data_IF_385035749614
#
_entry.id   IF_385035749614
#
_cell.length_a   1.000
_cell.length_b   1.000
_cell.length_c   1.000
_cell.angle_alpha   90.00
_cell.angle_beta   90.00
_cell.angle_gamma   90.00
#
_symmetry.space_group_name_H-M   'P 1'
#
loop_
_entity.id
_entity.type
_entity.pdbx_description
1 polymer ?
#
# COMPACT_ATOMS: atom_id res chain seq x y z
N UNK A 1 6.63 2.83 19.06
CA UNK A 1 5.88 1.73 18.66
C UNK A 1 4.64 1.92 18.46
N UNK A 2 3.99 2.21 20.04
CA UNK A 2 2.36 2.22 19.78
C UNK A 2 1.19 3.24 18.60
N UNK A 3 2.39 4.46 18.73
CA UNK A 3 1.85 5.93 17.28
C UNK A 3 1.99 4.80 16.32
N UNK A 4 3.03 4.03 15.73
CA UNK A 4 3.26 3.84 14.50
C UNK A 4 2.02 2.71 14.28
N UNK A 5 1.83 1.79 15.01
CA UNK A 5 1.13 1.05 14.71
C UNK A 5 -0.22 1.58 14.71
N UNK A 6 -1.01 2.14 15.21
CA UNK A 6 -1.98 3.16 15.49
C UNK A 6 -2.34 3.56 14.02
N UNK A 7 -1.32 4.04 13.53
CA UNK A 7 -1.46 4.47 12.17
C UNK A 7 -1.47 3.77 11.59
N UNK A 8 -1.15 2.84 11.33
CA UNK A 8 -0.63 1.37 10.25
C UNK A 8 -2.04 0.81 10.11
N UNK A 9 -2.72 0.67 11.37
CA UNK A 9 -4.24 0.22 11.36
C UNK A 9 -5.06 1.05 10.75
N UNK A 10 -5.11 2.41 10.73
CA UNK A 10 -6.04 3.50 10.04
C UNK A 10 -5.76 3.61 8.79
N UNK A 11 -3.95 3.31 8.25
CA UNK A 11 -3.50 3.77 7.05
C UNK A 11 -3.73 2.76 6.45
N UNK A 12 -3.33 0.99 6.40
CA UNK A 12 -3.33 0.22 5.57
C UNK A 12 -4.98 -0.35 4.66
N UNK A 13 -5.81 0.16 6.02
CA UNK A 13 -7.24 -0.12 5.28
C UNK A 13 -7.27 1.13 4.26
N UNK A 14 -7.96 1.90 4.57
CA UNK A 14 -7.51 3.89 3.74
C UNK A 14 -7.14 3.47 2.51
N UNK A 15 -5.94 3.07 2.04
CA UNK A 15 -4.97 2.78 0.99
C UNK A 15 -5.54 1.89 0.09
N UNK A 16 -5.35 0.43 0.93
CA UNK A 16 -6.59 -0.37 -0.16
C UNK A 16 -7.74 0.26 -0.56
N UNK A 17 -8.44 0.48 0.15
CA UNK A 17 -9.82 1.27 0.03
C UNK A 17 -9.67 2.00 -1.21
N UNK A 18 -8.85 2.96 -1.24
CA UNK A 18 -8.64 4.15 -2.27
C UNK A 18 -8.12 3.30 -3.31
N UNK A 19 -7.40 2.65 -3.36
CA UNK A 19 -6.96 1.68 -4.72
C UNK A 19 -7.83 0.84 -5.06
N UNK A 20 -8.46 -0.04 -4.69
CA UNK A 20 -9.61 -0.71 -5.28
C UNK A 20 -10.77 0.81 -5.78
N UNK A 21 -10.76 1.47 -5.22
CA UNK A 21 -11.66 2.45 -5.70
C UNK A 21 -11.24 3.29 -7.13
N UNK A 22 -9.92 3.71 -7.19
CA UNK A 22 -9.14 4.02 -7.90
C UNK A 22 -9.31 3.24 -9.59
N UNK A 23 -8.42 1.90 -9.17
CA UNK A 23 -8.32 1.06 -9.93
C UNK A 23 -10.03 0.53 -10.90
N UNK A 24 -10.35 0.93 -9.77
CA UNK A 24 -12.15 0.30 -10.41
C UNK A 24 -12.78 0.90 -11.33
N UNK A 25 -12.74 2.73 -10.73
CA UNK A 25 -12.78 4.16 -11.27
C UNK A 25 -12.32 4.03 -12.56
N UNK A 26 -11.31 3.56 -13.06
CA UNK A 26 -10.26 4.07 -14.08
C UNK A 26 -11.06 2.76 -15.63
N UNK A 27 -12.20 1.78 -15.44
CA UNK A 27 -12.81 1.34 -16.28
C UNK A 27 -13.85 1.98 -16.77
N UNK A 28 -13.88 2.19 -17.61
CA UNK A 28 -15.10 3.26 -18.70
C UNK A 28 -16.49 2.63 -18.36
N UNK A 29 -17.35 1.65 -17.95
CA UNK A 29 -18.35 1.25 -17.71
C UNK A 29 -19.21 2.11 -16.74
N UNK A 30 -20.33 2.24 -17.43
CA UNK A 30 -22.02 3.12 -16.62
C UNK A 30 -21.76 2.18 -15.38
N UNK A 31 -21.81 1.24 -15.01
CA UNK A 31 -22.41 0.76 -13.66
C UNK A 31 -21.04 0.50 -12.50
N UNK A 32 -20.43 1.27 -12.22
CA UNK A 32 -19.42 1.75 -11.92
C UNK A 32 -19.12 1.26 -10.15
N UNK A 33 -19.85 1.68 -9.52
CA UNK A 33 -20.09 1.86 -8.45
C UNK A 33 -20.52 0.73 -7.84
N UNK A 34 -21.74 -0.61 -8.34
CA UNK A 34 -21.82 -1.59 -7.79
C UNK A 34 -20.56 -2.68 -8.30
N UNK A 35 -19.31 -2.27 -9.30
CA UNK A 35 -18.64 -3.23 -9.19
C UNK A 35 -17.37 -2.65 -8.23
N UNK A 36 -17.46 -1.39 -8.09
CA UNK A 36 -16.28 -0.64 -6.90
C UNK A 36 -17.04 -1.15 -6.00
N UNK A 37 -17.97 -1.30 -5.28
CA UNK A 37 -19.09 -2.16 -3.87
C UNK A 37 -18.46 -3.49 -3.88
N UNK A 38 -18.33 -4.02 -5.28
CA UNK A 38 -18.49 -5.83 -5.28
C UNK A 38 -16.61 -6.10 -4.98
N UNK A 39 -16.19 -5.35 -5.67
CA UNK A 39 -14.25 -5.61 -5.48
C UNK A 39 -14.35 -4.71 -4.00
N UNK A 40 -14.84 -3.81 -3.68
CA UNK A 40 -13.96 -3.66 -2.26
C UNK A 40 -14.60 -5.05 -1.62
N UNK A 41 -15.97 -5.03 -1.15
CA UNK A 41 -16.34 -6.03 -0.15
C UNK A 41 -16.03 -7.46 -0.77
N UNK A 42 -15.51 -8.18 -1.99
CA UNK A 42 -14.61 -9.45 -2.36
C UNK A 42 -13.19 -9.49 -2.11
N UNK A 43 -12.64 -8.61 -1.72
CA UNK A 43 -11.36 -7.75 -1.61
C UNK A 43 -10.68 -8.36 -0.53
N UNK A 44 -9.53 -10.51 -0.89
CA UNK A 44 -9.29 -10.12 0.57
C UNK A 44 -8.39 -9.59 1.53
N UNK A 45 -7.42 -8.66 1.04
CA UNK A 45 -6.77 -7.82 1.97
C UNK A 45 -7.68 -6.89 2.87
N UNK A 46 -8.59 -6.39 1.71
CA UNK A 46 -9.78 -5.65 2.42
C UNK A 46 -10.66 -5.88 3.53
N UNK A 47 -10.95 -7.54 3.33
CA UNK A 47 -11.95 -8.17 4.42
C UNK A 47 -10.97 -8.48 5.62
N UNK A 48 -9.24 -8.86 5.61
CA UNK A 48 -8.57 -8.95 6.55
C UNK A 48 -8.44 -7.73 7.27
N UNK A 49 -8.38 -6.83 6.55
CA UNK A 49 -7.83 -5.39 7.53
C UNK A 49 -10.09 -5.19 8.45
N UNK A 50 -10.85 -5.23 7.57
CA UNK A 50 -11.73 -5.17 8.53
C UNK A 50 -12.02 -6.12 9.34
N UNK A 51 -11.96 -7.68 9.02
CA UNK A 51 -11.91 -8.77 10.30
C UNK A 51 -10.58 -8.50 11.34
N UNK A 52 -9.57 -8.40 10.96
CA UNK A 52 -8.51 -7.85 12.19
C UNK A 52 -8.76 -6.72 13.29
N UNK A 53 -9.69 -5.39 12.40
CA UNK A 53 -10.10 -4.36 13.08
C UNK A 53 -11.50 -4.64 14.06
N UNK A 54 -12.39 -5.57 13.82
CA UNK A 54 -13.57 -6.06 14.24
C UNK A 54 -12.93 -7.18 15.67
N UNK A 55 -12.28 -7.67 15.22
CA UNK A 55 -11.63 -9.05 16.76
C UNK A 55 -10.99 -7.91 17.24
N UNK A 56 -10.52 -6.69 17.14
CA UNK A 56 -9.47 -5.70 18.21
C UNK A 56 -10.46 -5.16 18.98
N UNK A 57 -11.52 -4.61 18.25
CA UNK A 57 -12.51 -3.80 18.90
C UNK A 57 -13.55 -4.29 19.65
N UNK A 58 -13.92 -5.89 19.57
CA UNK A 58 -14.57 -6.91 20.42
C UNK A 58 -13.63 -7.49 21.45
N UNK A 59 -12.59 -7.11 21.50
CA UNK A 59 -11.61 -7.64 22.10
C UNK A 59 -11.71 -8.98 22.31
N UNK A 60 -11.96 -9.79 20.91
CA UNK A 60 -12.39 -11.19 20.72
C UNK A 60 -10.90 -11.92 21.02
N UNK A 61 -10.89 -12.55 22.09
CA UNK A 61 -9.79 -13.92 22.35
C UNK A 61 -9.75 -14.36 21.47
N UNK A 62 -8.46 -14.83 20.49
CA UNK A 62 -8.29 -15.65 19.86
C UNK A 62 -7.46 -16.71 20.16
N UNK A 63 -7.90 -18.12 20.86
CA UNK A 63 -6.98 -18.88 20.82
C UNK A 63 -5.65 -19.18 20.95
N UNK A 64 -4.58 -19.31 21.52
CA UNK A 64 -2.95 -19.45 21.05
C UNK A 64 -2.64 -20.43 20.04
N UNK A 65 -3.25 -21.32 19.78
CA UNK A 65 -2.81 -22.08 18.44
C UNK A 65 -3.69 -20.50 17.31
N UNK A 66 -4.69 -20.71 17.44
CA UNK A 66 -4.99 -19.48 16.01
C UNK A 66 -4.15 -18.64 16.26
N UNK A 67 -3.39 -17.91 16.84
CA UNK A 67 -2.47 -17.05 16.29
C UNK A 67 -0.99 -17.94 16.26
N UNK A 68 -1.18 -18.99 16.81
CA UNK A 68 0.54 -19.82 16.20
C UNK A 68 0.28 -19.90 14.72
N UNK A 69 -0.57 -20.41 14.21
CA UNK A 69 -1.31 -20.63 12.90
C UNK A 69 -1.31 -19.44 11.84
N UNK A 70 -1.70 -18.16 12.08
CA UNK A 70 -1.96 -17.13 11.62
C UNK A 70 -0.24 -16.81 11.33
N UNK A 71 0.89 -16.28 12.71
CA UNK A 71 1.90 -15.97 12.42
C UNK A 71 2.69 -16.83 11.30
N UNK A 72 2.39 -18.09 11.59
CA UNK A 72 3.03 -19.39 10.20
C UNK A 72 2.97 -18.95 9.31
N UNK A 73 1.32 -18.58 8.76
CA UNK A 73 1.38 -18.04 7.58
C UNK A 73 1.26 -16.82 7.30
N UNK A 74 1.47 -15.97 8.21
CA UNK A 74 1.95 -14.63 7.65
C UNK A 74 3.80 -14.10 7.27
N UNK A 75 4.31 -14.75 7.87
CA UNK A 75 5.72 -15.13 7.90
C UNK A 75 6.21 -15.23 6.11
N UNK A 76 5.86 -16.06 5.47
CA UNK A 76 5.49 -16.19 3.69
C UNK A 76 5.48 -14.99 3.07
N UNK A 77 4.71 -14.17 3.60
CA UNK A 77 3.59 -13.20 2.82
C UNK A 77 4.57 -12.27 2.29
N UNK A 78 5.71 -11.76 3.21
CA UNK A 78 6.75 -10.27 2.43
C UNK A 78 7.47 -10.97 1.21
N UNK A 79 8.13 -11.98 1.81
CA UNK A 79 9.20 -13.19 0.51
C UNK A 79 8.31 -13.26 -0.66
N UNK A 80 7.20 -13.82 -0.58
CA UNK A 80 6.26 -14.30 -2.16
C UNK A 80 5.69 -13.11 -2.39
N UNK A 81 5.41 -12.13 -1.58
CA UNK A 81 5.15 -10.69 -2.17
C UNK A 81 6.10 -10.31 -2.86
N UNK A 82 7.92 -10.02 -2.56
CA UNK A 82 9.13 -9.90 -3.07
C UNK A 82 8.79 -10.56 -4.67
N UNK A 83 8.87 -12.05 -4.78
CA UNK A 83 9.11 -12.82 -5.51
C UNK A 83 7.93 -12.41 -6.68
N UNK A 84 6.92 -12.01 -6.20
CA UNK A 84 5.75 -11.83 -7.37
C UNK A 84 6.34 -10.89 -8.04
N UNK A 85 6.44 -9.88 -7.62
CA UNK A 85 7.23 -8.23 -8.03
C UNK A 85 7.85 -8.73 -8.92
N UNK A 86 8.88 -9.24 -8.55
CA UNK A 86 10.50 -9.61 -9.61
C UNK A 86 10.07 -10.75 -10.71
N UNK A 87 9.01 -11.74 -10.37
CA UNK A 87 8.22 -12.05 -11.56
C UNK A 87 7.99 -11.17 -12.59
N UNK A 88 7.14 -10.35 -11.76
CA UNK A 88 6.47 -9.09 -12.92
C UNK A 88 6.98 -8.21 -13.80
N UNK A 89 8.31 -8.45 -13.40
CA UNK A 89 9.19 -6.75 -13.89
C UNK A 89 9.62 -7.52 -15.40
N UNK A 90 9.45 -6.33 -15.96
CA UNK A 90 9.47 -6.55 -17.85
C UNK A 90 10.14 -5.55 -18.37
N UNK A 91 11.27 -5.22 -18.17
CA UNK A 91 12.13 -4.54 -18.50
C UNK A 91 12.27 -3.56 -20.10
N UNK A 92 11.76 -4.22 -21.12
CA UNK A 92 11.15 -3.82 -22.76
C UNK A 92 10.30 -3.33 -22.62
N UNK A 93 9.34 -2.95 -21.31
CA UNK A 93 8.19 -2.10 -21.54
C UNK A 93 8.23 -0.46 -20.67
N UNK A 94 9.35 -0.75 -19.96
CA UNK A 94 9.96 0.61 -19.67
C UNK A 94 10.23 2.14 -20.52
N UNK A 95 10.44 1.43 -21.76
CA UNK A 95 10.42 2.42 -22.84
C UNK A 95 9.18 3.34 -22.94
N UNK A 96 7.65 2.91 -23.04
CA UNK A 96 6.93 3.05 -23.62
C UNK A 96 5.98 3.75 -22.45
N UNK A 97 6.73 3.54 -20.58
CA UNK A 97 5.82 3.52 -19.94
C UNK A 97 6.98 4.68 -18.75
N UNK A 98 7.87 5.57 -19.53
CA UNK A 98 8.87 6.29 -18.56
C UNK A 98 8.04 7.83 -18.30
N UNK A 99 7.06 7.78 -18.75
CA UNK A 99 6.27 9.14 -18.07
C UNK A 99 5.36 8.77 -16.96
N UNK A 100 5.14 7.76 -16.64
CA UNK A 100 4.29 7.08 -15.74
C UNK A 100 5.27 6.94 -14.69
N UNK A 101 6.15 6.28 -14.60
CA UNK A 101 7.07 6.04 -13.79
C UNK A 101 7.42 7.32 -12.96
N UNK A 102 7.99 8.02 -13.94
CA UNK A 102 8.40 9.68 -13.36
C UNK A 102 8.10 10.17 -12.73
N UNK A 103 6.43 9.87 -13.02
CA UNK A 103 5.41 10.88 -11.92
C UNK A 103 4.81 9.98 -10.76
N UNK A 104 4.91 8.79 -10.75
CA UNK A 104 4.82 7.96 -9.93
C UNK A 104 6.10 7.95 -8.38
N UNK A 105 6.93 7.89 -9.06
CA UNK A 105 8.58 8.24 -8.66
C UNK A 105 8.55 9.32 -7.68
N UNK A 106 7.86 10.37 -8.81
CA UNK A 106 8.05 11.63 -8.06
C UNK A 106 6.91 12.14 -7.16
N UNK A 107 5.89 11.53 -7.23
CA UNK A 107 4.62 11.81 -6.62
C UNK A 107 4.64 10.96 -5.37
N UNK A 108 5.41 10.27 -5.30
CA UNK A 108 5.47 9.63 -3.91
C UNK A 108 6.19 8.99 -3.26
N UNK A 109 7.60 9.29 -3.70
CA UNK A 109 8.90 9.64 -3.13
C UNK A 109 9.35 10.81 -2.46
N UNK A 110 8.59 12.40 -3.49
CA UNK A 110 9.38 13.50 -3.38
C UNK A 110 7.88 14.62 -2.87
N UNK A 111 6.79 14.47 -3.42
CA UNK A 111 5.69 15.30 -3.25
C UNK A 111 5.07 14.46 -2.10
N UNK A 112 4.71 13.65 -1.73
CA UNK A 112 3.93 12.81 -0.38
C UNK A 112 4.71 13.40 0.96
N UNK A 113 5.81 12.98 0.58
CA UNK A 113 6.29 13.25 2.31
C UNK A 113 6.61 15.08 1.95
N UNK A 114 7.11 15.34 1.09
CA UNK A 114 6.73 17.06 1.20
C UNK A 114 5.79 17.81 1.82
N UNK A 115 4.64 17.41 1.36
CA UNK A 115 2.98 17.48 1.20
C UNK A 115 2.57 17.21 3.04
N UNK A 116 3.74 16.15 3.62
CA UNK A 116 3.08 15.82 5.31
C UNK A 116 4.02 16.30 5.79
N UNK A 117 5.45 16.67 5.45
CA UNK A 117 6.04 18.26 5.98
C UNK A 117 5.43 19.13 6.62
N UNK A 118 4.92 19.73 4.94
CA UNK A 118 4.18 21.20 5.27
C UNK A 118 3.03 20.71 6.79
N UNK A 119 2.20 19.81 6.18
CA UNK A 119 0.98 19.46 6.92
C UNK A 119 1.56 19.27 8.37
N UNK A 120 2.47 19.04 9.18
CA UNK A 120 2.66 18.74 10.23
C UNK A 120 3.59 19.54 10.73
N UNK A 121 3.93 21.00 10.21
CA UNK A 121 4.25 22.16 10.36
C UNK A 121 2.89 23.02 10.33
N UNK A 122 2.25 23.00 9.59
CA UNK A 122 0.79 23.84 9.41
C UNK A 122 0.05 23.09 10.88
N UNK A 123 -0.12 22.16 10.92
CA UNK A 123 -0.88 21.74 12.21
C UNK A 123 0.13 21.45 14.01
N UNK A 124 1.27 21.36 13.40
CA UNK A 124 1.79 21.58 15.05
C UNK A 124 1.64 20.36 15.53
N UNK A 125 2.22 19.26 15.10
CA UNK A 125 1.72 18.62 15.66
C UNK A 125 2.98 17.56 16.22
N UNK A 126 2.83 17.00 16.86
CA UNK A 126 3.70 15.94 18.16
C UNK A 126 5.41 15.59 17.24
N UNK A 127 6.09 15.73 17.93
CA UNK A 127 7.19 15.52 17.32
C UNK A 127 7.67 13.88 16.81
N UNK A 128 6.99 12.72 17.40
CA UNK A 128 6.88 11.35 17.09
C UNK A 128 5.78 10.91 16.11
N UNK A 129 4.45 11.99 16.39
CA UNK A 129 3.38 11.70 15.37
C UNK A 129 3.88 12.05 13.63
N UNK A 130 4.74 13.29 14.18
CA UNK A 130 5.30 13.81 12.42
C UNK A 130 6.44 12.72 12.26
N UNK A 131 7.23 12.03 12.80
CA UNK A 131 8.29 11.41 12.33
C UNK A 131 7.64 10.12 12.10
N UNK A 132 6.81 9.48 12.41
CA UNK A 132 5.57 8.09 11.99
C UNK A 132 5.16 8.28 11.22
N UNK A 133 4.65 9.56 10.90
CA UNK A 133 3.69 9.90 9.42
C UNK A 133 4.82 10.33 8.26
N UNK A 134 6.23 10.47 8.54
CA UNK A 134 7.02 11.14 7.51
C UNK A 134 7.66 9.97 6.97
N UNK A 135 7.53 9.04 7.88
CA UNK A 135 8.65 7.42 7.81
C UNK A 135 7.14 6.69 6.69
N UNK A 136 6.49 6.91 6.89
CA UNK A 136 5.21 5.92 6.25
C UNK A 136 5.06 6.56 4.78
N UNK A 137 4.94 8.08 4.99
CA UNK A 137 4.99 8.12 3.83
C UNK A 137 6.31 8.42 2.64
N UNK A 138 7.69 8.08 3.42
CA UNK A 138 8.81 7.75 2.84
C UNK A 138 9.06 6.57 2.13
N UNK A 139 8.16 5.41 2.60
CA UNK A 139 8.59 4.29 2.17
C UNK A 139 7.80 3.88 0.85
N UNK A 140 8.74 3.06 -0.13
CA UNK A 140 7.95 2.81 -1.57
C UNK A 140 6.50 2.24 -1.57
N UNK A 141 5.87 1.81 -2.58
CA UNK A 141 4.85 1.25 -2.73
C UNK A 141 4.75 -0.05 -2.14
N UNK A 142 3.78 -0.67 -1.47
CA UNK A 142 4.35 -1.85 -0.65
C UNK A 142 4.06 -3.32 -2.13
N UNK A 143 4.89 -4.47 -1.91
CA UNK A 143 4.51 -5.65 -2.45
C UNK A 143 2.77 -6.03 -2.61
N UNK A 144 2.12 -5.99 -2.24
CA UNK A 144 0.28 -5.69 -1.89
C UNK A 144 -0.31 -5.33 -3.16
N UNK A 145 0.16 -4.02 -3.81
CA UNK A 145 -0.27 -3.23 -4.86
C UNK A 145 0.20 -4.10 -6.01
N UNK A 146 0.92 -4.44 -6.23
CA UNK A 146 1.14 -5.39 -7.31
C UNK A 146 -0.22 -6.82 -7.30
N UNK A 147 -0.04 -7.06 -6.31
CA UNK A 147 -1.42 -7.91 -6.25
C UNK A 147 -2.71 -7.75 -6.43
N UNK A 148 -3.10 -6.24 -6.01
CA UNK A 148 -4.46 -6.02 -6.29
C UNK A 148 -4.30 -5.24 -7.39
N UNK A 149 -3.14 -4.69 -8.11
CA UNK A 149 -3.19 -4.39 -9.93
C UNK A 149 -3.66 -5.34 -10.50
N UNK A 150 -3.10 -7.00 -10.00
CA UNK A 150 -3.37 -8.15 -11.00
C UNK A 150 -4.89 -8.88 -10.72
N UNK A 151 -5.52 -8.47 -9.58
CA UNK A 151 -6.83 -9.09 -9.41
C UNK A 151 -8.01 -8.05 -10.06
N UNK A 152 -7.32 -6.53 -9.97
CA UNK A 152 -8.39 -5.85 -10.80
C UNK A 152 -8.39 -5.24 -12.37
N UNK A 153 -7.42 -6.55 -12.41
CA UNK A 153 -7.32 -5.88 -14.19
C UNK A 153 -6.24 -4.68 -14.64
N UNK A 154 -5.53 -4.23 -13.49
CA UNK A 154 -4.66 -3.37 -13.70
C UNK A 154 -3.17 -3.34 -14.50
N UNK A 155 -2.63 -2.59 -14.66
CA UNK A 155 -1.54 -3.08 -15.70
C UNK A 155 -0.50 -3.16 -14.49
N UNK A 156 -0.32 -4.81 -14.68
CA UNK A 156 0.62 -5.42 -13.84
C UNK A 156 2.29 -5.32 -13.67
N UNK A 157 2.74 -4.86 -15.00
CA UNK A 157 4.13 -4.58 -15.62
C UNK A 157 4.07 -3.68 -15.40
N UNK A 158 3.76 -2.52 -15.57
CA UNK A 158 3.89 -1.01 -14.94
C UNK A 158 4.08 -1.12 -12.80
N UNK A 159 3.05 -1.84 -12.65
CA UNK A 159 3.14 -2.00 -11.22
C UNK A 159 4.07 -2.51 -10.84
N UNK A 160 4.47 -3.64 -11.18
CA UNK A 160 5.84 -4.38 -10.69
C UNK A 160 7.43 -3.57 -11.34
N UNK A 161 7.49 -2.66 -12.28
CA UNK A 161 8.41 -1.54 -12.68
C UNK A 161 8.23 -0.11 -11.25
N UNK A 162 7.24 0.30 -11.50
CA UNK A 162 7.14 1.31 -10.01
C UNK A 162 7.93 0.71 -8.60
N UNK A 163 7.15 -0.32 -8.57
CA UNK A 163 7.95 -0.76 -7.09
C UNK A 163 9.07 -0.80 -6.76
N UNK A 164 9.29 -1.52 -7.93
CA UNK A 164 11.14 -2.01 -8.18
C UNK A 164 11.95 -0.96 -7.81
N UNK A 165 11.67 0.56 -8.68
CA UNK A 165 12.43 1.80 -9.11
C UNK A 165 12.35 2.73 -8.11
N UNK A 166 10.77 2.46 -7.03
CA UNK A 166 10.70 3.35 -6.09
C UNK A 166 11.31 2.41 -4.75
N UNK A 167 11.62 1.12 -5.04
CA UNK A 167 12.38 0.89 -3.55
C UNK A 167 14.00 1.32 -3.97
N UNK A 168 14.20 0.61 -5.42
CA UNK A 168 15.78 1.58 -5.65
C UNK A 168 16.20 3.28 -5.09
N UNK A 169 15.19 3.57 -5.84
CA UNK A 169 15.54 5.57 -5.39
C UNK A 169 15.26 5.65 -3.96
N UNK A 170 14.43 4.94 -2.82
CA UNK A 170 14.19 4.99 -1.78
C UNK A 170 15.23 5.16 -0.95
N UNK A 171 16.25 4.44 -1.20
CA UNK A 171 17.90 4.30 -0.85
C UNK A 171 18.38 5.46 -0.61
N UNK A 172 18.01 6.85 -1.89
CA UNK A 172 18.68 8.03 -1.77
C UNK A 172 17.56 8.57 -1.28
N UNK A 173 16.44 8.59 -0.83
CA UNK A 173 15.16 9.56 -0.89
C UNK A 173 14.74 9.58 0.69
N UNK A 174 15.35 8.21 1.06
CA UNK A 174 14.89 8.17 2.41
C UNK A 174 15.71 9.17 3.49
N UNK A 175 17.63 9.03 3.53
CA UNK A 175 17.99 10.13 4.33
C UNK A 175 18.07 11.45 4.17
N UNK A 176 17.17 12.34 3.00
CA UNK A 176 17.00 13.03 2.31
C UNK A 176 15.98 14.04 3.51
N UNK A 177 15.00 12.99 4.16
CA UNK A 177 13.97 13.20 4.96
C UNK A 177 13.71 13.37 6.38
#
# INVERSE_FOLDING_TARGET
>A
LTLAALCLVVYIPLVNVLSVISISASGGNRNRWVIVTGSVLTNPLVLACFLGMGLSYYNVEVPDLGWEIIEVLSLPALPLGLLAVGAGIHFVVIGDQTWQLAVALFCKLLAFPALVVVATLLFKLAPGLSAVLLLLTCLPAPSSAYILARQLGGNVSLMANIITLQTLVALFTIPLW
#
